data_IF_753871836429
#
_entry.id   IF_753871836429
#
_cell.length_a   1.000
_cell.length_b   1.000
_cell.length_c   1.000
_cell.angle_alpha   90.00
_cell.angle_beta   90.00
_cell.angle_gamma   90.00
#
_symmetry.space_group_name_H-M   'P 1'
#
loop_
_entity.id
_entity.type
_entity.pdbx_description
1 polymer ?
#
# COMPACT_ATOMS: atom_id res chain seq x y z
N UNK A 1 65.40 23.04 48.32
CA UNK A 1 64.66 21.77 48.41
C UNK A 1 63.72 22.15 48.98
N UNK A 2 62.59 22.36 47.22
CA UNK A 2 61.23 22.31 46.98
C UNK A 2 61.22 22.01 45.53
N UNK A 3 60.41 20.56 45.92
CA UNK A 3 60.07 19.19 44.68
C UNK A 3 58.75 20.23 44.28
N UNK A 4 58.76 20.21 42.92
CA UNK A 4 57.70 20.51 42.28
C UNK A 4 56.94 19.50 41.67
N UNK A 5 56.45 18.50 41.70
CA UNK A 5 55.41 17.43 41.21
C UNK A 5 54.29 17.81 40.09
N UNK A 6 54.92 17.77 39.08
CA UNK A 6 53.99 17.69 37.86
C UNK A 6 53.12 16.68 37.66
N UNK A 7 51.94 16.70 38.14
CA UNK A 7 50.80 15.94 38.11
C UNK A 7 50.07 15.88 36.50
N UNK A 8 50.28 15.07 35.75
CA UNK A 8 50.43 14.32 34.01
C UNK A 8 48.84 14.19 34.42
N UNK A 9 47.81 14.35 34.23
CA UNK A 9 46.44 14.60 34.24
C UNK A 9 46.37 13.53 32.68
N UNK A 10 45.89 12.11 32.77
CA UNK A 10 45.84 11.66 31.55
C UNK A 10 44.02 11.48 31.48
N UNK A 11 43.94 11.99 30.32
CA UNK A 11 42.71 12.50 29.90
C UNK A 11 41.94 11.08 29.82
N UNK A 12 41.59 10.22 30.44
CA UNK A 12 41.10 8.50 29.94
C UNK A 12 39.57 9.38 29.04
N UNK A 13 40.10 9.57 27.90
CA UNK A 13 38.11 9.46 26.92
C UNK A 13 37.23 7.85 27.53
N UNK A 14 35.90 8.84 27.69
CA UNK A 14 34.97 7.43 27.70
C UNK A 14 34.88 6.79 26.16
N UNK A 15 35.59 5.89 25.62
CA UNK A 15 34.73 4.86 24.52
C UNK A 15 34.17 3.98 25.07
N UNK A 16 32.93 4.50 25.36
CA UNK A 16 31.66 3.80 25.04
C UNK A 16 30.68 4.06 24.48
N UNK A 17 30.85 5.16 22.89
CA UNK A 17 29.49 5.32 22.76
C UNK A 17 28.73 4.35 22.00
N UNK A 18 27.78 3.75 22.88
CA UNK A 18 27.12 2.70 22.28
C UNK A 18 26.54 2.51 20.79
N UNK A 19 26.29 1.89 19.94
CA UNK A 19 26.54 2.18 18.82
C UNK A 19 24.66 1.97 18.96
N UNK A 20 24.00 2.89 17.62
CA UNK A 20 22.78 3.11 18.31
C UNK A 20 22.20 1.56 17.47
N UNK A 21 20.65 1.21 17.87
CA UNK A 21 19.87 0.04 17.65
C UNK A 21 19.28 0.13 16.27
N UNK A 22 19.71 -0.14 15.32
CA UNK A 22 18.81 0.12 13.77
C UNK A 22 17.68 -0.61 14.17
N UNK A 23 16.83 0.20 13.70
CA UNK A 23 15.42 -0.60 13.16
C UNK A 23 15.28 -0.58 11.55
N UNK A 24 13.74 -1.33 11.57
CA UNK A 24 13.20 -0.96 10.16
C UNK A 24 13.06 0.53 9.75
N UNK A 25 12.54 1.21 10.74
CA UNK A 25 12.17 2.52 10.22
C UNK A 25 13.59 3.53 9.79
N UNK A 26 15.21 2.89 10.31
CA UNK A 26 16.39 3.35 10.05
C UNK A 26 16.65 2.69 8.57
N UNK A 27 16.19 1.58 7.98
CA UNK A 27 16.33 1.38 6.67
C UNK A 27 15.26 1.23 5.71
N UNK A 28 14.26 1.81 5.77
CA UNK A 28 13.09 2.65 5.62
C UNK A 28 13.84 4.09 5.10
N UNK A 29 14.11 4.99 5.93
CA UNK A 29 14.44 6.46 6.08
C UNK A 29 16.14 6.28 4.90
N UNK A 30 17.14 5.51 4.70
CA UNK A 30 18.32 5.12 4.69
C UNK A 30 18.07 4.47 2.73
N UNK A 31 16.96 4.10 2.91
CA UNK A 31 16.18 4.01 1.07
C UNK A 31 15.68 4.99 0.67
N UNK A 32 14.74 6.04 1.42
CA UNK A 32 14.54 7.15 0.56
C UNK A 32 15.25 7.94 0.57
N UNK A 33 16.71 8.26 1.24
CA UNK A 33 18.06 9.18 1.07
C UNK A 33 18.40 7.97 -0.15
N UNK A 34 18.58 7.02 -0.19
CA UNK A 34 19.20 6.40 -1.77
C UNK A 34 18.37 6.53 -2.86
N UNK A 35 17.79 6.89 -2.96
CA UNK A 35 16.60 7.10 -4.07
C UNK A 35 16.29 8.31 -4.39
N UNK A 36 17.06 9.34 -3.39
CA UNK A 36 16.68 11.14 -3.84
C UNK A 36 18.14 11.01 -4.46
N UNK A 37 18.43 12.79 -4.33
CA UNK A 37 19.36 13.59 -4.59
C UNK A 37 19.97 13.66 -3.03
N UNK A 38 19.10 13.39 -1.77
CA UNK A 38 19.85 13.33 -0.12
C UNK A 38 19.59 14.62 0.24
N UNK A 39 18.15 14.60 0.23
CA UNK A 39 17.83 16.35 1.22
C UNK A 39 17.78 15.89 2.57
N UNK A 40 18.59 16.57 3.38
CA UNK A 40 18.24 16.53 5.04
C UNK A 40 16.82 16.29 5.46
N UNK A 41 16.61 15.67 6.29
CA UNK A 41 15.27 15.69 7.06
C UNK A 41 15.98 16.39 8.37
N UNK A 42 16.98 16.65 8.88
CA UNK A 42 17.42 16.79 9.95
C UNK A 42 16.52 16.00 11.23
N UNK A 43 16.21 14.59 11.18
CA UNK A 43 15.62 13.68 12.65
C UNK A 43 16.52 13.03 13.19
N UNK A 44 15.66 12.66 14.38
CA UNK A 44 16.29 11.64 14.59
C UNK A 44 17.10 10.31 14.47
N UNK A 45 16.08 9.82 12.93
CA UNK A 45 16.84 8.65 12.08
C UNK A 45 17.98 9.40 12.01
N UNK A 46 17.96 10.11 10.68
CA UNK A 46 19.51 10.73 10.53
C UNK A 46 20.39 10.23 11.24
N UNK A 47 20.41 11.74 12.42
CA UNK A 47 21.34 11.50 13.51
C UNK A 47 21.98 10.02 13.72
N UNK A 48 21.02 9.18 14.08
CA UNK A 48 21.65 7.66 14.43
C UNK A 48 22.01 7.06 12.83
N UNK A 49 21.70 7.40 11.90
CA UNK A 49 22.46 6.61 10.51
C UNK A 49 23.67 7.09 10.13
N UNK A 50 23.60 8.86 10.42
CA UNK A 50 25.13 9.45 10.76
C UNK A 50 26.23 8.78 11.98
N UNK A 51 25.78 8.48 12.77
CA UNK A 51 26.46 8.02 13.91
C UNK A 51 26.42 6.53 13.43
N UNK A 52 25.87 6.00 12.88
CA UNK A 52 26.44 4.40 12.72
C UNK A 52 26.77 4.56 11.43
N UNK A 53 27.76 5.58 10.69
CA UNK A 53 28.56 5.71 9.64
C UNK A 53 27.59 5.22 8.19
N UNK A 54 26.31 5.23 8.41
CA UNK A 54 25.62 4.44 6.68
C UNK A 54 25.28 5.90 6.33
N UNK A 55 25.08 6.98 6.80
CA UNK A 55 25.21 8.05 5.74
C UNK A 55 26.71 9.06 6.04
N UNK A 56 26.67 9.84 5.18
CA UNK A 56 27.70 11.10 5.06
C UNK A 56 27.08 12.35 5.03
N UNK A 57 27.79 13.49 5.46
CA UNK A 57 27.69 14.49 4.65
C UNK A 57 28.65 15.41 3.70
N UNK A 58 27.84 15.89 2.55
CA UNK A 58 28.41 16.34 1.56
C UNK A 58 28.05 17.68 1.76
N UNK A 59 29.35 18.44 1.49
CA UNK A 59 29.22 19.77 1.68
C UNK A 59 29.88 20.42 0.11
N UNK A 60 29.35 20.25 -0.67
CA UNK A 60 30.20 20.69 -2.26
C UNK A 60 30.37 22.64 -1.52
N UNK A 61 31.96 22.68 -2.43
CA UNK A 61 32.09 24.10 -2.32
C UNK A 61 31.05 25.52 -2.77
N UNK A 62 30.21 25.98 -2.05
CA UNK A 62 29.03 26.87 -1.67
C UNK A 62 27.60 26.48 -2.23
N UNK A 63 27.41 24.86 -1.84
CA UNK A 63 25.86 24.16 -2.20
C UNK A 63 25.29 24.13 -0.78
N UNK A 64 24.25 23.58 -1.45
CA UNK A 64 23.85 22.81 -0.14
C UNK A 64 24.05 21.64 0.72
N UNK A 65 24.40 21.82 1.88
CA UNK A 65 24.36 20.07 2.32
C UNK A 65 23.75 19.29 2.11
N UNK A 66 24.29 18.22 2.10
CA UNK A 66 23.01 16.50 1.38
C UNK A 66 23.60 15.69 1.94
N UNK A 67 23.10 14.78 2.21
CA UNK A 67 23.21 13.58 2.69
C UNK A 67 23.45 12.39 1.46
N UNK A 68 24.72 11.66 1.60
CA UNK A 68 25.17 10.22 0.60
C UNK A 68 24.97 8.97 1.24
N UNK A 69 24.41 7.97 1.13
CA UNK A 69 24.56 6.85 1.90
C UNK A 69 26.38 6.05 1.27
N UNK A 70 26.50 6.20 2.25
CA UNK A 70 28.09 5.23 2.32
C UNK A 70 28.11 3.67 1.85
N UNK A 71 29.33 3.11 1.68
CA UNK A 71 29.30 1.70 1.30
C UNK A 71 29.12 0.65 2.24
N UNK A 72 28.76 1.27 3.51
CA UNK A 72 28.75 0.62 4.50
C UNK A 72 26.74 0.43 4.95
N UNK A 73 26.10 1.93 4.26
CA UNK A 73 24.71 1.83 4.38
C UNK A 73 24.18 1.10 2.75
N UNK A 74 24.82 0.99 1.79
CA UNK A 74 24.74 -0.02 0.76
C UNK A 74 25.13 -1.41 1.17
N UNK A 75 25.98 -1.62 1.66
CA UNK A 75 26.01 -3.01 2.20
C UNK A 75 24.91 -3.29 3.37
N UNK A 76 24.28 -2.60 4.29
CA UNK A 76 23.31 -2.99 5.39
C UNK A 76 21.67 -2.68 4.43
N UNK A 77 21.69 -2.21 3.54
CA UNK A 77 20.55 -2.02 2.42
C UNK A 77 20.20 -3.64 1.90
N UNK A 78 21.50 -3.56 1.40
CA UNK A 78 22.02 -5.09 0.43
C UNK A 78 21.25 -6.61 1.65
N UNK A 79 21.85 -6.27 2.81
CA UNK A 79 21.51 -7.16 3.83
C UNK A 79 20.43 -7.15 4.18
N UNK A 80 19.48 -5.74 4.35
CA UNK A 80 18.12 -5.77 4.38
C UNK A 80 16.99 -6.33 3.78
N UNK A 81 17.44 -6.00 2.70
CA UNK A 81 16.92 -6.42 0.84
C UNK A 81 16.81 -8.22 1.64
N UNK A 82 17.91 -8.67 1.29
CA UNK A 82 18.56 -10.12 1.93
C UNK A 82 17.60 -11.05 2.85
N UNK A 83 17.85 -10.43 3.96
CA UNK A 83 17.21 -10.80 4.77
C UNK A 83 15.11 -10.74 4.50
N UNK A 84 15.18 -9.67 4.43
CA UNK A 84 13.29 -9.18 3.67
C UNK A 84 13.14 -10.23 2.78
N UNK A 85 14.30 -10.60 2.05
CA UNK A 85 13.53 -11.72 0.94
C UNK A 85 13.87 -13.41 1.25
N UNK A 86 14.34 -13.56 2.53
CA UNK A 86 14.18 -15.14 2.98
C UNK A 86 13.62 -14.94 3.92
N UNK A 87 13.11 -13.96 4.87
CA UNK A 87 11.99 -14.13 5.31
C UNK A 87 10.84 -13.67 4.42
N UNK A 88 10.35 -14.20 3.43
CA UNK A 88 9.20 -13.78 2.40
C UNK A 88 8.42 -14.65 2.95
N UNK A 89 7.19 -14.51 3.80
CA UNK A 89 6.07 -15.73 3.84
C UNK A 89 5.81 -16.21 2.89
N UNK A 90 4.83 -17.12 2.40
CA UNK A 90 4.46 -18.35 2.03
C UNK A 90 3.65 -16.98 1.43
N UNK A 91 2.40 -16.37 2.25
CA UNK A 91 1.30 -15.28 1.81
C UNK A 91 2.58 -14.24 1.13
N UNK A 92 3.44 -13.50 1.94
CA UNK A 92 4.16 -12.38 0.78
C UNK A 92 4.61 -12.76 -0.26
N UNK A 93 5.09 -13.95 -0.67
CA UNK A 93 5.27 -14.49 -2.13
C UNK A 93 4.44 -14.39 -3.42
N UNK A 94 3.04 -14.82 -2.47
CA UNK A 94 1.76 -15.18 -3.50
C UNK A 94 1.31 -13.54 -3.65
N UNK A 95 1.62 -12.68 -2.89
CA UNK A 95 1.25 -11.25 -3.12
C UNK A 95 1.93 -10.44 -4.07
N UNK A 96 3.29 -11.06 -4.01
CA UNK A 96 4.53 -10.60 -5.45
C UNK A 96 3.81 -10.99 -6.26
N UNK A 97 3.46 -12.39 -6.28
CA UNK A 97 3.22 -12.94 -7.61
C UNK A 97 1.38 -12.59 -8.10
N UNK A 98 0.77 -12.44 -7.45
CA UNK A 98 -0.48 -11.78 -7.96
C UNK A 98 0.25 -10.42 -8.56
N UNK A 99 0.44 -9.46 -7.91
CA UNK A 99 1.06 -8.35 -8.08
C UNK A 99 1.65 -7.94 -9.07
N UNK A 100 2.33 -9.18 -9.63
CA UNK A 100 3.29 -9.12 -11.00
C UNK A 100 2.17 -9.33 -12.25
N UNK A 101 1.41 -10.54 -12.02
CA UNK A 101 0.24 -10.63 -12.91
C UNK A 101 -0.42 -9.42 -13.07
N UNK A 102 -1.07 -8.75 -12.13
CA UNK A 102 -1.97 -7.72 -12.61
C UNK A 102 -0.90 -6.41 -13.42
N UNK A 103 0.21 -6.51 -12.74
CA UNK A 103 1.48 -5.50 -13.49
C UNK A 103 1.18 -5.75 -14.93
N UNK A 104 1.84 -6.87 -15.15
CA UNK A 104 1.90 -7.64 -16.77
C UNK A 104 0.30 -6.95 -17.19
N UNK A 105 -0.82 -7.57 -16.77
CA UNK A 105 -1.71 -6.72 -17.24
C UNK A 105 -2.25 -5.63 -17.40
N UNK A 106 -1.13 -4.78 -16.95
CA UNK A 106 -1.03 -3.24 -16.93
C UNK A 106 -1.91 -2.44 -16.70
N UNK A 107 -2.20 -3.52 -15.15
CA UNK A 107 -3.09 -2.38 -13.88
C UNK A 107 -2.51 -1.74 -13.24
N UNK A 108 -2.75 -0.58 -12.32
CA UNK A 108 -1.69 -0.15 -11.42
C UNK A 108 -2.03 -0.63 -9.69
N UNK A 109 -1.11 -1.20 -9.21
CA UNK A 109 -1.21 -1.83 -8.26
C UNK A 109 -0.66 -0.96 -7.15
N UNK A 110 -1.26 -1.55 -5.57
CA UNK A 110 -1.01 -1.26 -4.32
C UNK A 110 -1.43 -2.61 -3.47
N UNK A 111 -0.60 -2.60 -2.24
CA UNK A 111 -0.12 -3.71 -1.37
C UNK A 111 -0.11 -2.88 0.04
N UNK A 112 -0.69 -3.22 1.18
CA UNK A 112 -0.83 -2.79 2.46
C UNK A 112 -1.54 -1.75 2.50
N UNK A 113 -2.34 -1.38 1.62
CA UNK A 113 -3.56 0.08 1.75
C UNK A 113 -4.39 -0.13 2.68
N UNK A 114 -4.43 0.55 3.61
CA UNK A 114 -5.30 1.51 4.73
C UNK A 114 -6.55 1.93 4.49
N UNK A 115 -7.48 2.08 3.86
CA UNK A 115 -8.68 2.14 3.69
C UNK A 115 -10.12 2.23 4.10
N UNK A 116 -11.20 3.44 4.67
CA UNK A 116 -12.17 3.59 5.42
C UNK A 116 -13.44 2.64 4.36
N UNK A 117 -13.87 1.83 4.69
CA UNK A 117 -15.15 1.06 3.67
C UNK A 117 -16.28 1.74 4.36
N UNK A 118 -17.46 1.85 3.80
CA UNK A 118 -18.75 1.61 4.09
C UNK A 118 -19.30 0.19 4.45
N UNK A 119 -20.26 -0.26 5.17
CA UNK A 119 -20.88 -1.30 5.83
C UNK A 119 -22.22 -1.36 5.26
N UNK A 120 -22.53 -2.52 4.17
CA UNK A 120 -24.09 -2.53 4.28
C UNK A 120 -24.78 -2.28 5.50
N UNK A 121 -25.69 -1.81 5.82
CA UNK A 121 -26.45 -1.92 6.63
C UNK A 121 -27.40 -3.03 6.62
N UNK A 122 -28.05 -3.43 7.75
CA UNK A 122 -28.45 -4.97 7.96
C UNK A 122 -30.06 -4.73 7.64
N UNK A 123 -29.92 -4.78 6.79
CA UNK A 123 -31.35 -4.70 5.39
C UNK A 123 -31.14 -4.54 4.29
N UNK A 124 -30.06 -3.82 3.80
CA UNK A 124 -29.26 -3.10 2.68
C UNK A 124 -29.13 -4.64 1.28
N UNK A 125 -29.28 -5.90 1.87
CA UNK A 125 -29.76 -7.11 1.18
C UNK A 125 -30.40 -6.45 -0.19
N UNK A 126 -29.80 -6.37 -1.53
CA UNK A 126 -31.22 -6.39 -2.30
C UNK A 126 -31.23 -7.73 -2.43
N UNK A 127 -32.46 -8.13 -2.59
CA UNK A 127 -32.95 -9.37 -3.19
C UNK A 127 -32.35 -10.19 -4.16
N UNK A 128 -31.70 -11.21 -4.26
CA UNK A 128 -31.56 -11.58 -5.27
C UNK A 128 -32.36 -12.12 -6.69
N UNK A 129 -31.11 -11.98 -7.73
CA UNK A 129 -32.16 -11.60 -9.17
C UNK A 129 -33.34 -13.15 -8.93
N UNK A 130 -34.61 -12.60 -8.84
CA UNK A 130 -35.56 -13.30 -9.11
C UNK A 130 -35.92 -13.89 -10.79
N UNK A 131 -35.53 -15.01 -10.90
CA UNK A 131 -35.62 -15.51 -12.34
C UNK A 131 -36.83 -15.56 -13.05
N UNK A 132 -37.00 -15.08 -14.08
CA UNK A 132 -38.51 -14.63 -14.71
C UNK A 132 -39.24 -15.78 -14.42
N UNK A 133 -40.88 -15.45 -14.68
CA UNK A 133 -41.93 -16.12 -14.54
C UNK A 133 -42.64 -15.19 -15.11
N UNK A 134 -43.19 -15.26 -16.39
CA UNK A 134 -44.38 -14.76 -17.10
C UNK A 134 -45.20 -14.92 -16.13
N UNK A 135 -46.23 -14.09 -17.20
CA UNK A 135 -47.93 -13.78 -16.38
C UNK A 135 -48.27 -11.82 -15.94
N UNK A 136 -48.49 -11.59 -17.22
CA UNK A 136 -49.80 -10.50 -17.70
C UNK A 136 -50.43 -9.94 -15.93
N UNK A 137 -50.61 -8.17 -16.36
CA UNK A 137 -51.74 -7.66 -15.57
C UNK A 137 -51.17 -5.89 -15.55
N UNK A 138 -52.18 -5.58 -16.18
CA UNK A 138 -52.10 -4.09 -17.01
C UNK A 138 -52.55 -3.18 -15.57
N UNK A 139 -52.22 -1.92 -15.29
CA UNK A 139 -52.60 -0.99 -14.59
C UNK A 139 -51.81 0.29 -14.40
N UNK A 140 -52.53 1.17 -14.09
CA UNK A 140 -52.02 2.34 -15.12
C UNK A 140 -51.27 3.52 -14.73
N UNK A 141 -50.38 4.01 -16.32
CA UNK A 141 -49.58 5.05 -16.06
C UNK A 141 -50.27 6.21 -15.30
N UNK A 142 -49.28 6.65 -14.27
CA UNK A 142 -49.78 8.36 -13.77
C UNK A 142 -48.53 8.93 -14.43
N UNK A 143 -49.38 10.85 -15.21
CA UNK A 143 -48.16 11.48 -15.64
C UNK A 143 -47.39 12.18 -15.03
N UNK A 144 -46.00 12.10 -16.04
CA UNK A 144 -44.91 13.69 -15.49
C UNK A 144 -45.70 15.02 -15.52
N UNK A 145 -45.44 15.52 -14.10
CA UNK A 145 -45.81 16.39 -14.32
C UNK A 145 -44.29 17.42 -14.38
N UNK A 146 -44.73 18.06 -15.02
CA UNK A 146 -43.14 19.11 -15.63
C UNK A 146 -43.01 20.18 -13.92
N UNK A 147 -41.58 20.51 -13.72
CA UNK A 147 -40.95 21.28 -12.83
C UNK A 147 -41.29 23.05 -13.28
N UNK A 148 -41.84 23.65 -12.18
CA UNK A 148 -41.97 25.20 -12.15
C UNK A 148 -41.10 25.54 -12.20
N UNK A 149 -40.42 26.36 -12.75
CA UNK A 149 -38.99 27.68 -13.14
C UNK A 149 -39.32 28.80 -11.99
N UNK A 150 -39.94 29.19 -11.46
CA UNK A 150 -39.53 30.23 -10.68
C UNK A 150 -39.50 29.94 -8.78
N UNK A 151 -38.06 29.44 -8.41
CA UNK A 151 -38.51 30.24 -6.80
C UNK A 151 -36.77 29.39 -6.74
N UNK A 152 -35.25 30.50 -6.81
CA UNK A 152 -34.35 30.56 -6.55
C UNK A 152 -34.51 31.75 -5.59
N UNK A 153 -34.37 31.54 -4.52
CA UNK A 153 -33.82 32.15 -2.89
C UNK A 153 -32.72 31.48 -2.32
N UNK A 154 -31.70 31.96 -2.46
CA UNK A 154 -30.64 31.00 -1.66
C UNK A 154 -30.51 30.93 -0.29
N UNK A 155 -31.09 29.80 0.17
CA UNK A 155 -31.36 29.56 1.78
C UNK A 155 -29.74 29.83 2.13
N UNK A 156 -29.79 29.91 3.42
CA UNK A 156 -28.79 30.46 4.12
C UNK A 156 -28.21 28.83 4.53
N UNK A 157 -26.78 28.61 4.79
CA UNK A 157 -26.24 28.28 5.32
C UNK A 157 -26.31 27.75 6.88
N UNK A 158 -27.14 26.84 6.85
CA UNK A 158 -27.78 25.98 8.14
C UNK A 158 -26.57 25.25 8.42
N UNK A 159 -25.66 25.58 9.71
CA UNK A 159 -24.93 24.75 10.27
C UNK A 159 -25.67 24.24 11.53
N UNK A 160 -27.45 24.29 11.62
CA UNK A 160 -27.67 23.16 12.57
C UNK A 160 -28.05 21.56 11.83
N UNK A 161 -27.51 20.40 12.36
CA UNK A 161 -27.69 19.56 12.11
C UNK A 161 -29.55 18.83 12.47
N UNK A 162 -29.98 18.92 11.74
CA UNK A 162 -31.33 18.48 11.45
C UNK A 162 -31.33 16.96 11.40
N UNK A 163 -31.99 16.77 13.14
CA UNK A 163 -31.79 15.50 13.27
C UNK A 163 -33.17 14.33 12.54
N UNK A 164 -33.14 14.34 11.57
CA UNK A 164 -34.41 13.44 10.95
C UNK A 164 -33.50 12.10 10.59
N UNK A 165 -33.65 11.15 11.48
CA UNK A 165 -33.70 10.12 11.82
C UNK A 165 -32.25 8.84 10.57
N UNK A 166 -31.74 9.89 10.29
CA UNK A 166 -30.59 8.96 9.11
C UNK A 166 -29.88 8.00 10.11
N UNK A 167 -30.10 6.76 9.53
CA UNK A 167 -29.65 5.41 10.23
C UNK A 167 -27.78 5.65 10.23
N UNK A 168 -27.13 5.36 11.36
CA UNK A 168 -25.54 6.18 11.26
C UNK A 168 -24.63 4.85 10.20
N UNK A 169 -24.78 5.28 9.43
CA UNK A 169 -23.53 4.49 8.87
C UNK A 169 -22.15 3.68 9.05
N UNK A 170 -22.43 2.60 9.04
CA UNK A 170 -21.75 1.95 9.81
C UNK A 170 -19.74 1.82 9.05
N UNK A 171 -18.66 2.34 9.24
CA UNK A 171 -17.70 2.25 8.98
C UNK A 171 -16.41 1.28 9.38
N UNK A 172 -15.69 1.04 8.83
CA UNK A 172 -14.07 0.00 9.13
C UNK A 172 -13.28 0.13 8.64
N UNK A 173 -12.12 0.25 8.75
CA UNK A 173 -10.51 -0.09 8.55
C UNK A 173 -10.81 -0.95 7.91
N UNK A 174 -10.40 -1.24 6.55
CA UNK A 174 -9.96 -2.61 5.77
C UNK A 174 -8.32 -2.21 5.29
N UNK A 175 -7.81 -3.36 4.89
CA UNK A 175 -6.59 -3.27 4.63
C UNK A 175 -6.12 -4.49 3.60
N UNK A 176 -6.69 -4.38 2.25
CA UNK A 176 -6.76 -5.98 1.50
C UNK A 176 -5.35 -5.73 1.12
N UNK A 177 -4.86 -7.24 0.93
CA UNK A 177 -3.65 -7.68 0.55
C UNK A 177 -3.41 -7.30 -0.80
N UNK A 178 -3.74 -7.35 -1.82
CA UNK A 178 -3.63 -6.32 -3.53
C UNK A 178 -4.76 -5.89 -3.73
N UNK A 179 -4.38 -4.57 -3.57
CA UNK A 179 -5.86 -3.33 -4.34
C UNK A 179 -5.41 -3.11 -5.71
N UNK A 180 -6.26 -3.53 -6.93
CA UNK A 180 -5.67 -2.67 -8.29
C UNK A 180 -6.70 -1.32 -8.75
N UNK A 181 -5.99 -0.60 -9.47
CA UNK A 181 -6.96 -0.09 -10.55
C UNK A 181 -7.07 -0.34 -12.21
N UNK A 182 -7.74 -0.46 -13.32
CA UNK A 182 -7.17 0.05 -14.56
C UNK A 182 -6.29 0.99 -14.56
N UNK A 183 -5.41 1.23 -15.63
CA UNK A 183 -4.55 2.40 -16.21
C UNK A 183 -5.37 2.98 -17.14
N UNK A 184 -6.19 4.22 -16.41
CA UNK A 184 -7.10 4.64 -17.96
C UNK A 184 -7.07 6.21 -17.45
N UNK A 185 -7.44 6.96 -18.49
CA UNK A 185 -7.65 8.47 -18.52
C UNK A 185 -8.95 8.93 -17.82
N UNK A 186 -10.19 7.90 -17.83
CA UNK A 186 -11.30 8.36 -17.74
C UNK A 186 -11.47 7.86 -16.22
N UNK A 187 -11.76 8.55 -15.15
CA UNK A 187 -12.63 8.00 -14.03
C UNK A 187 -13.19 7.15 -13.92
N UNK A 188 -14.41 7.06 -14.14
CA UNK A 188 -15.23 5.66 -14.39
C UNK A 188 -14.78 4.60 -15.28
N UNK A 189 -14.06 4.34 -15.60
CA UNK A 189 -13.24 3.26 -16.01
C UNK A 189 -12.21 2.83 -15.21
N UNK A 190 -12.22 3.21 -13.98
CA UNK A 190 -11.07 2.68 -12.87
C UNK A 190 -11.39 1.34 -12.34
N UNK A 191 -12.70 1.12 -12.74
CA UNK A 191 -12.76 -0.27 -12.06
C UNK A 191 -11.78 -0.89 -11.16
N UNK A 192 -11.68 -0.58 -9.58
CA UNK A 192 -11.07 -1.13 -8.53
C UNK A 192 -11.04 -2.38 -8.25
N UNK A 193 -10.18 -3.07 -7.93
CA UNK A 193 -10.20 -4.58 -7.32
C UNK A 193 -10.11 -5.12 -6.11
N UNK A 194 -9.98 -6.10 -5.67
CA UNK A 194 -9.38 -6.59 -4.03
C UNK A 194 -9.06 -7.69 -4.36
N UNK A 195 -7.66 -8.24 -4.09
CA UNK A 195 -7.15 -9.81 -4.20
C UNK A 195 -7.17 -9.80 -2.70
N UNK A 196 -7.77 -10.59 -2.28
CA UNK A 196 -7.33 -11.35 -0.35
C UNK A 196 -6.72 -12.71 -0.62
N UNK A 197 -5.32 -12.93 -0.12
CA UNK A 197 -4.67 -13.75 -0.35
C UNK A 197 -4.50 -14.84 0.72
N UNK A 198 -4.95 -16.25 0.68
CA UNK A 198 -5.34 -17.43 1.52
C UNK A 198 -4.17 -18.17 1.61
N UNK A 199 -3.05 -18.57 2.37
CA UNK A 199 -2.10 -19.70 2.14
C UNK A 199 -2.32 -20.65 3.30
N UNK A 200 -3.00 -20.69 4.32
CA UNK A 200 -3.68 -21.93 5.05
C UNK A 200 -5.08 -21.50 5.23
N UNK A 201 -5.65 -23.39 4.93
CA UNK A 201 -6.63 -23.55 5.59
C UNK A 201 -7.60 -22.57 6.70
N UNK A 202 -6.92 -22.88 7.95
CA UNK A 202 -7.33 -22.05 9.50
C UNK A 202 -7.39 -20.82 9.07
N UNK A 203 -6.31 -19.55 8.30
CA UNK A 203 -6.74 -18.31 7.83
C UNK A 203 -7.73 -18.00 6.99
N UNK A 204 -8.05 -18.75 5.77
CA UNK A 204 -9.30 -18.66 5.23
C UNK A 204 -10.54 -18.95 6.02
N UNK A 205 -10.38 -20.13 6.76
CA UNK A 205 -11.90 -20.18 7.19
C UNK A 205 -12.14 -19.14 8.61
N UNK A 206 -11.32 -18.45 9.29
CA UNK A 206 -11.24 -17.35 9.27
C UNK A 206 -12.00 -16.37 9.55
N UNK A 207 -11.22 -15.83 8.20
CA UNK A 207 -11.96 -15.04 7.12
C UNK A 207 -13.23 -15.01 6.79
N UNK A 208 -13.73 -16.15 6.30
CA UNK A 208 -15.38 -16.25 5.91
C UNK A 208 -16.02 -16.54 6.66
N UNK A 209 -15.74 -16.54 7.86
CA UNK A 209 -16.71 -16.04 9.23
C UNK A 209 -17.35 -14.71 9.53
N UNK A 210 -16.26 -13.64 9.05
CA UNK A 210 -16.00 -12.08 8.98
C UNK A 210 -16.79 -11.47 7.59
N UNK A 211 -18.26 -11.50 7.88
CA UNK A 211 -18.73 -11.26 6.58
C UNK A 211 -19.06 -9.24 6.63
N UNK A 212 -18.66 -8.70 7.91
CA UNK A 212 -18.32 -7.61 7.33
C UNK A 212 -16.57 -7.12 6.68
N UNK A 213 -15.48 -8.26 6.37
CA UNK A 213 -14.40 -7.68 5.85
C UNK A 213 -14.58 -7.96 4.87
N UNK A 214 -15.16 -9.20 4.19
CA UNK A 214 -15.69 -8.79 2.53
C UNK A 214 -16.61 -8.11 2.51
N UNK A 215 -18.09 -7.50 3.31
CA UNK A 215 -18.72 -6.26 2.26
C UNK A 215 -17.68 -4.77 2.66
N UNK A 216 -16.53 -4.89 3.46
CA UNK A 216 -15.48 -3.54 3.34
C UNK A 216 -15.08 -3.70 1.30
N UNK A 217 -14.45 -4.96 1.19
CA UNK A 217 -13.96 -5.09 0.31
C UNK A 217 -14.62 -5.15 -1.38
N UNK A 218 -15.83 -5.74 -0.95
CA UNK A 218 -17.23 -5.24 -2.46
C UNK A 218 -17.76 -4.10 -1.81
N UNK A 219 -17.27 -3.12 -1.02
CA UNK A 219 -17.23 -1.51 -1.16
C UNK A 219 -16.32 -1.20 -2.20
N UNK A 220 -15.34 -1.31 -1.20
CA UNK A 220 -14.09 -0.26 -2.10
C UNK A 220 -13.91 -0.89 -3.46
N UNK A 221 -13.91 -2.10 -3.96
CA UNK A 221 -13.15 -3.29 -4.86
C UNK A 221 -14.18 -3.05 -6.00
N UNK A 222 -15.79 -3.14 -5.77
CA UNK A 222 -16.86 -3.67 -6.82
C UNK A 222 -16.49 -5.08 -7.25
N UNK A 223 -15.51 -5.50 -7.20
CA UNK A 223 -14.83 -7.12 -7.65
C UNK A 223 -14.02 -7.23 -6.00
N UNK A 224 -14.21 -8.38 -5.99
CA UNK A 224 -13.34 -9.54 -4.36
C UNK A 224 -13.60 -10.61 -4.64
N UNK A 225 -11.76 -11.06 -4.79
CA UNK A 225 -11.10 -12.19 -5.06
C UNK A 225 -10.32 -12.90 -4.15
N UNK A 226 -10.54 -14.03 -3.77
CA UNK A 226 -9.86 -14.68 -2.93
C UNK A 226 -9.09 -15.45 -4.01
N UNK A 227 -7.59 -15.46 -3.34
CA UNK A 227 -6.55 -16.27 -4.22
C UNK A 227 -6.12 -17.18 -3.09
N UNK A 228 -6.15 -18.65 -3.35
CA UNK A 228 -5.75 -20.01 -2.78
C UNK A 228 -4.67 -20.35 -3.06
N UNK A 229 -3.97 -20.51 -2.15
CA UNK A 229 -2.61 -21.16 -2.35
C UNK A 229 -2.52 -22.44 -2.45
N UNK A 230 -1.68 -23.34 -2.12
CA UNK A 230 -1.89 -25.08 -2.22
C UNK A 230 -0.98 -25.71 -0.36
N UNK A 231 -2.07 -26.92 0.03
CA UNK A 231 -1.08 -27.48 1.06
C UNK A 231 0.13 -27.73 0.94
N UNK A 232 0.47 -28.36 1.55
CA UNK A 232 2.14 -29.11 1.52
C UNK A 232 2.08 -30.40 0.11
N UNK A 233 0.92 -30.46 0.23
CA UNK A 233 0.75 -31.73 -1.10
C UNK A 233 0.51 -31.24 -2.47
N UNK A 234 0.91 -29.95 -2.42
CA UNK A 234 0.42 -29.34 -3.97
C UNK A 234 -1.29 -28.83 -4.11
N UNK A 235 -2.06 -29.13 -3.02
CA UNK A 235 -3.68 -28.93 -3.77
C UNK A 235 -4.18 -28.14 -2.68
N UNK A 236 -4.61 -27.24 -3.91
CA UNK A 236 -5.58 -26.08 -3.23
C UNK A 236 -6.08 -25.99 -1.69
N UNK A 237 -5.78 -25.39 -1.03
CA UNK A 237 -6.26 -25.00 0.53
C UNK A 237 -8.10 -25.34 1.05
N UNK A 238 -8.92 -24.96 -0.41
CA UNK A 238 -10.34 -25.27 -0.32
C UNK A 238 -10.45 -25.33 -1.54
N UNK A 239 -12.05 -25.72 -1.82
CA UNK A 239 -12.74 -25.69 -3.43
C UNK A 239 -13.29 -24.48 -3.40
N UNK A 240 -13.55 -24.23 -4.95
CA UNK A 240 -14.24 -22.53 -4.86
C UNK A 240 -15.78 -22.21 -4.76
N UNK A 241 -16.13 -23.37 -4.37
CA UNK A 241 -17.76 -23.54 -3.54
C UNK A 241 -17.38 -23.23 -2.56
N UNK A 242 -16.64 -23.75 -1.45
CA UNK A 242 -16.34 -23.05 -0.39
C UNK A 242 -16.23 -21.51 0.10
N UNK A 243 -16.11 -20.72 -1.09
CA UNK A 243 -15.80 -19.71 -1.39
C UNK A 243 -17.34 -18.86 -1.32
N UNK A 244 -17.93 -17.65 -0.76
CA UNK A 244 -19.35 -17.15 -1.25
C UNK A 244 -19.30 -16.84 -2.53
N UNK A 245 -20.58 -16.91 -2.77
CA UNK A 245 -20.52 -16.56 -4.54
C UNK A 245 -20.44 -15.48 -5.17
N UNK A 246 -20.44 -13.97 -4.16
CA UNK A 246 -20.25 -12.97 -4.53
C UNK A 246 -18.82 -12.46 -4.48
N UNK A 247 -18.44 -13.24 -4.90
CA UNK A 247 -16.01 -13.50 -4.48
C UNK A 247 -15.78 -13.81 -5.94
N UNK A 248 -14.89 -13.63 -6.36
CA UNK A 248 -13.83 -14.73 -7.38
C UNK A 248 -13.22 -15.84 -6.69
N UNK A 249 -12.38 -16.96 -7.56
CA UNK A 249 -11.69 -17.82 -6.71
C UNK A 249 -10.13 -17.87 -7.78
N UNK A 250 -9.37 -17.92 -7.79
CA UNK A 250 -8.23 -18.26 -8.26
C UNK A 250 -7.14 -18.69 -7.35
N UNK A 251 -7.03 -20.34 -8.06
CA UNK A 251 -5.99 -21.33 -7.43
C UNK A 251 -4.22 -21.00 -7.21
N UNK A 252 -3.79 -20.48 -6.78
CA UNK A 252 -2.12 -20.48 -6.90
C UNK A 252 -1.72 -21.63 -7.27
N UNK A 253 -0.97 -22.32 -7.77
CA UNK A 253 -0.44 -23.60 -8.35
C UNK A 253 0.65 -23.46 -8.26
N UNK A 254 1.78 -24.55 -7.86
CA UNK A 254 3.34 -24.57 -6.88
C UNK A 254 3.78 -24.49 -8.31
N UNK A 255 3.07 -24.35 -9.34
CA UNK A 255 4.56 -24.03 -11.26
C UNK A 255 4.05 -22.85 -10.76
N UNK A 256 3.68 -21.85 -10.29
CA UNK A 256 3.17 -20.15 -10.49
C UNK A 256 2.83 -20.09 -11.27
N UNK A 257 1.17 -21.07 -11.54
CA UNK A 257 0.77 -20.63 -12.45
C UNK A 257 -0.76 -20.28 -11.64
N UNK A 258 -1.84 -18.75 -12.17
CA UNK A 258 -2.66 -18.38 -11.41
C UNK A 258 -4.10 -18.80 -12.05
N UNK A 259 -4.88 -19.92 -11.47
CA UNK A 259 -5.93 -20.36 -12.38
C UNK A 259 -7.06 -19.96 -11.96
N UNK A 260 -8.12 -19.55 -12.43
CA UNK A 260 -9.22 -18.90 -12.52
C UNK A 260 -10.21 -20.19 -11.99
N UNK A 261 -10.72 -20.15 -11.14
CA UNK A 261 -11.52 -21.08 -10.65
C UNK A 261 -13.00 -20.91 -10.72
N UNK A 262 -12.70 -19.67 -10.51
CA UNK A 262 -14.64 -18.66 -10.91
C UNK A 262 -14.22 -17.18 -11.03
N UNK A 263 -15.05 -16.56 -11.84
CA UNK A 263 -15.24 -15.14 -12.07
C UNK A 263 -15.84 -14.24 -10.61
N UNK A 264 -15.15 -13.12 -10.30
CA UNK A 264 -16.05 -12.38 -9.55
C UNK A 264 -16.72 -11.07 -9.79
N UNK A 265 -18.31 -11.43 -9.53
CA UNK A 265 -19.19 -10.49 -9.93
C UNK A 265 -18.96 -9.41 -9.91
N UNK A 266 -18.55 -9.03 -11.46
CA UNK A 266 -18.03 -6.95 -11.04
C UNK A 266 -19.54 -6.21 -10.63
N UNK A 267 -19.19 -5.65 -9.67
CA UNK A 267 -19.99 -4.11 -9.66
C UNK A 267 -19.65 -2.86 -10.23
N UNK A 268 -20.00 -2.39 -11.68
CA UNK A 268 -19.67 -0.96 -11.85
C UNK A 268 -19.42 -0.07 -10.64
N UNK A 269 -18.71 1.07 -10.18
CA UNK A 269 -17.95 1.92 -9.61
C UNK A 269 -17.79 3.06 -10.04
N UNK A 270 -18.93 3.99 -10.25
CA UNK A 270 -19.03 4.89 -11.12
C UNK A 270 -17.93 5.71 -10.88
N UNK A 271 -17.66 6.37 -9.40
CA UNK A 271 -16.23 7.37 -8.68
C UNK A 271 -16.45 6.32 -7.57
N UNK A 272 -14.65 6.41 -7.82
CA UNK A 272 -13.92 6.26 -6.23
C UNK A 272 -14.39 7.12 -5.39
N UNK A 273 -14.38 6.83 -4.51
CA UNK A 273 -14.80 7.45 -2.93
C UNK A 273 -13.90 7.74 -2.18
N UNK A 274 -13.98 9.52 -1.93
CA UNK A 274 -13.37 10.55 -2.25
C UNK A 274 -11.84 10.01 -0.73
N UNK A 275 -12.50 9.33 0.12
CA UNK A 275 -11.63 8.22 1.26
C UNK A 275 -10.55 7.43 0.52
N UNK A 276 -10.82 6.85 -0.60
CA UNK A 276 -10.36 5.97 -1.33
C UNK A 276 -9.10 6.21 -2.37
N UNK A 277 -9.61 7.88 -2.55
CA UNK A 277 -8.82 8.54 -3.26
C UNK A 277 -7.31 9.03 -2.58
N UNK A 278 -7.73 9.67 -1.25
CA UNK A 278 -6.86 9.99 -0.28
C UNK A 278 -5.93 8.89 -0.01
N UNK A 279 -6.30 7.78 0.29
CA UNK A 279 -5.52 6.70 0.21
C UNK A 279 -4.86 6.06 -0.31
N UNK A 280 -5.08 6.30 -1.66
CA UNK A 280 -4.14 5.85 -2.69
C UNK A 280 -2.97 7.10 -2.97
N UNK A 281 -3.64 8.41 -2.79
CA UNK A 281 -2.25 9.40 -2.90
C UNK A 281 -0.73 9.48 -2.43
N UNK A 282 -1.83 8.69 -1.01
CA UNK A 282 -0.84 8.65 0.13
C UNK A 282 -0.25 7.53 0.06
N UNK A 283 -0.27 6.39 -0.49
CA UNK A 283 0.33 5.15 -0.93
C UNK A 283 1.40 4.97 -2.61
N UNK A 284 2.40 4.61 -2.45
CA UNK A 284 3.25 4.26 -3.66
C UNK A 284 2.78 2.93 -4.62
N UNK A 285 1.93 3.47 -5.56
CA UNK A 285 1.76 2.01 -6.26
C UNK A 285 3.53 1.32 -6.48
N UNK A 286 3.10 0.17 -6.94
CA UNK A 286 4.24 -0.64 -6.93
C UNK A 286 4.83 -0.51 -8.50
N UNK A 287 5.26 -0.91 -9.06
CA UNK A 287 6.21 -0.81 -10.09
C UNK A 287 6.90 -2.14 -10.64
N UNK A 288 7.11 -2.59 -11.96
CA UNK A 288 7.74 -3.66 -12.26
C UNK A 288 9.02 -3.99 -11.79
N UNK A 289 9.83 -2.84 -12.14
CA UNK A 289 11.15 -2.79 -11.15
C UNK A 289 10.91 -2.89 -9.70
N UNK A 290 9.91 -2.43 -8.72
CA UNK A 290 9.33 -2.90 -7.18
C UNK A 290 9.32 -4.28 -7.20
N UNK A 291 8.82 -4.97 -8.12
CA UNK A 291 8.31 -6.60 -8.06
C UNK A 291 9.12 -7.28 -8.59
N UNK A 292 10.46 -6.84 -9.48
CA UNK A 292 11.05 -7.69 -10.01
C UNK A 292 12.96 -7.48 -9.39
N UNK A 293 12.83 -6.55 -8.21
CA UNK A 293 14.54 -6.39 -7.79
C UNK A 293 14.91 -5.59 -8.90
N UNK A 294 14.30 -5.07 -10.04
CA UNK A 294 15.54 -4.43 -11.17
C UNK A 294 14.91 -2.67 -10.71
N UNK A 295 16.06 -2.01 -9.90
CA UNK A 295 15.19 -0.87 -9.01
C UNK A 295 16.53 0.33 -10.25
N UNK A 296 15.93 0.69 -11.37
CA UNK A 296 16.26 1.37 -12.40
C UNK A 296 15.59 2.95 -12.24
N UNK A 297 16.09 3.35 -10.59
CA UNK A 297 15.70 4.74 -10.66
C UNK A 297 16.89 6.12 -10.60
N UNK A 298 17.14 7.41 -10.88
CA UNK A 298 18.18 8.16 -10.75
C UNK A 298 18.99 8.23 -9.47
N UNK A 299 19.88 7.01 -9.44
CA UNK A 299 20.32 6.77 -8.12
C UNK A 299 21.30 8.30 -7.79
N UNK A 300 21.63 8.48 -6.32
CA UNK A 300 22.84 9.17 -5.99
C UNK A 300 24.35 9.39 -6.78
N UNK A 301 24.43 8.73 -7.67
CA UNK A 301 25.75 9.03 -8.93
C UNK A 301 26.07 9.91 -9.30
N UNK A 302 24.96 10.92 -9.13
CA UNK A 302 25.32 12.85 -9.27
C UNK A 302 25.74 13.66 -8.23
N UNK A 303 25.93 12.69 -7.18
CA UNK A 303 26.42 13.37 -5.82
C UNK A 303 28.07 13.33 -5.42
N UNK A 304 28.60 13.16 -6.59
CA UNK A 304 29.97 13.03 -6.39
C UNK A 304 30.44 14.12 -5.82
N UNK A 305 31.55 14.25 -5.13
CA UNK A 305 32.41 15.46 -4.83
C UNK A 305 33.04 15.49 -5.97
N UNK A 306 32.43 16.90 -7.06
CA UNK A 306 33.43 17.74 -8.23
C UNK A 306 34.68 18.27 -7.13
N UNK A 307 35.93 17.59 -7.08
CA UNK A 307 37.70 17.64 -7.17
C UNK A 307 37.92 18.71 -7.90
N UNK A 308 37.86 19.91 -7.14
CA UNK A 308 37.96 21.22 -7.82
C UNK A 308 39.66 20.53 -8.40
N UNK A 309 39.86 21.45 -9.96
CA UNK A 309 40.66 20.80 -10.59
C UNK A 309 42.30 21.24 -9.72
N UNK A 310 42.97 20.80 -9.86
CA UNK A 310 44.33 21.49 -9.26
C UNK A 310 44.64 22.62 -10.56
N UNK A 311 45.18 23.51 -9.36
CA UNK A 311 45.44 24.81 -10.14
C UNK A 311 47.21 24.12 -10.61
N UNK A 312 47.02 24.01 -11.59
CA UNK A 312 48.60 23.73 -12.06
C UNK A 312 48.89 25.48 -12.00
N UNK A 313 49.96 25.78 -11.53
CA UNK A 313 50.70 26.89 -11.02
C UNK A 313 52.10 26.60 -11.68
N UNK A 314 52.17 27.34 -12.75
CA UNK A 314 53.72 27.31 -13.50
C UNK A 314 53.74 28.66 -12.52
#
# INVERSE_FOLDING_TARGET
MRENATSTISATMPSDAQAPVLTRAHARRLREIYRSAGWPSQDGLEIELLAAGLLERLRPSGGIESLRVTDAGITYLAQTLQRNRQALSVHDALVAQVARSLLVAGRVVWTGLAVRARLPEPGDAAPAPLLDAAGVGSGPVVAHGAPDPTAQTPEAFDLTPGHSGRNKARWKVCKPDVFSIRNTTVAAYLQPVVHEIKVSRADLLGDLRLRDKRDSYLDIGGQCWYVLGCDARGRPIAQADEVPPACGVIFAMPDGQLDVARHAPSRAIADLPFALWMALSRATPLSMAGVTDEDGGPGQAMLQPQTAPAADLP
#
